data_IF_636068787766
#
_entry.id   IF_636068787766
#
_cell.length_a   1.000
_cell.length_b   1.000
_cell.length_c   1.000
_cell.angle_alpha   90.00
_cell.angle_beta   90.00
_cell.angle_gamma   90.00
#
_symmetry.space_group_name_H-M   'P 1'
#
loop_
_entity.id
_entity.type
_entity.pdbx_description
1 polymer ?
#
# COMPACT_ATOMS: atom_id res chain seq x y z
N UNK A 1 10.17 -83.77 -10.00
CA UNK A 1 9.17 -82.23 -10.92
C UNK A 1 8.62 -81.38 -8.85
N UNK A 2 10.20 -80.40 -9.18
CA UNK A 2 9.87 -79.08 -9.62
C UNK A 2 11.47 -78.46 -9.22
N UNK A 3 12.15 -77.18 -10.38
CA UNK A 3 13.65 -77.01 -10.32
C UNK A 3 12.72 -75.84 -9.70
N UNK A 4 13.41 -75.25 -8.35
CA UNK A 4 13.44 -74.30 -7.94
C UNK A 4 14.72 -73.22 -8.51
N UNK A 5 14.14 -72.39 -9.17
CA UNK A 5 15.01 -71.22 -9.85
C UNK A 5 15.15 -70.26 -8.52
N UNK A 6 16.96 -70.09 -8.20
CA UNK A 6 17.56 -69.10 -7.65
C UNK A 6 17.80 -68.03 -8.79
N UNK A 7 17.00 -66.81 -8.11
CA UNK A 7 17.49 -65.55 -9.29
C UNK A 7 18.58 -65.32 -9.10
N UNK A 8 19.79 -65.11 -9.30
CA UNK A 8 21.01 -64.70 -8.91
C UNK A 8 21.12 -62.70 -9.47
N UNK A 9 21.63 -62.07 -8.04
CA UNK A 9 21.16 -60.87 -8.11
C UNK A 9 22.74 -60.61 -8.17
N UNK A 10 22.69 -59.99 -9.84
CA UNK A 10 23.97 -59.33 -10.60
C UNK A 10 24.75 -58.42 -10.08
N UNK A 11 25.57 -58.58 -9.22
CA UNK A 11 26.48 -57.61 -8.34
C UNK A 11 26.86 -56.68 -9.36
N UNK A 12 26.04 -55.59 -9.63
CA UNK A 12 26.76 -54.13 -10.54
C UNK A 12 28.39 -53.54 -9.67
N UNK A 13 28.94 -53.54 -10.51
CA UNK A 13 30.18 -53.31 -10.23
C UNK A 13 30.54 -52.13 -8.74
N UNK A 14 30.47 -51.96 -8.17
CA UNK A 14 30.56 -50.88 -6.79
C UNK A 14 30.79 -49.93 -7.14
N UNK A 15 32.06 -49.77 -7.81
CA UNK A 15 32.50 -48.11 -8.49
C UNK A 15 31.69 -47.42 -9.01
N UNK A 16 30.80 -47.97 -10.23
CA UNK A 16 29.93 -47.25 -11.00
C UNK A 16 28.79 -46.65 -9.71
N UNK A 17 28.35 -47.36 -8.63
CA UNK A 17 27.38 -47.15 -7.55
C UNK A 17 27.68 -46.19 -6.95
N UNK A 18 29.11 -46.11 -6.71
CA UNK A 18 29.98 -44.97 -5.90
C UNK A 18 30.42 -43.69 -6.69
N UNK A 19 30.52 -44.03 -8.10
CA UNK A 19 30.21 -42.54 -8.77
C UNK A 19 29.32 -41.51 -8.92
N UNK A 20 27.86 -42.54 -8.83
CA UNK A 20 26.50 -42.15 -8.82
C UNK A 20 26.26 -41.49 -7.74
N UNK A 21 26.63 -42.03 -6.41
CA UNK A 21 26.71 -41.71 -5.23
C UNK A 21 27.24 -40.01 -4.78
N UNK A 22 28.57 -39.94 -5.60
CA UNK A 22 29.49 -39.38 -5.35
C UNK A 22 29.23 -37.96 -6.18
N UNK A 23 28.75 -38.29 -7.39
CA UNK A 23 28.30 -37.18 -8.31
C UNK A 23 26.61 -36.58 -7.38
N UNK A 24 25.48 -37.33 -6.94
CA UNK A 24 24.32 -36.66 -6.30
C UNK A 24 24.99 -36.03 -4.57
N UNK A 25 25.93 -36.13 -4.38
CA UNK A 25 26.44 -35.40 -2.79
C UNK A 25 26.91 -34.01 -3.33
N UNK A 26 27.90 -33.74 -4.62
CA UNK A 26 28.54 -33.08 -5.21
C UNK A 26 27.32 -31.79 -5.67
N UNK A 27 26.36 -32.53 -6.36
CA UNK A 27 25.44 -31.51 -6.77
C UNK A 27 24.38 -31.10 -5.35
N UNK A 28 24.43 -31.72 -4.49
CA UNK A 28 23.99 -31.32 -3.53
C UNK A 28 24.82 -30.56 -2.43
N UNK A 29 25.79 -30.57 -2.69
CA UNK A 29 26.39 -29.86 -1.78
C UNK A 29 26.51 -28.25 -2.93
N UNK A 30 26.40 -27.80 -4.15
CA UNK A 30 26.45 -26.96 -4.85
C UNK A 30 25.16 -26.17 -4.53
N UNK A 31 24.18 -27.14 -4.57
CA UNK A 31 22.82 -26.09 -3.83
C UNK A 31 22.71 -25.81 -3.21
N UNK A 32 23.39 -26.10 -1.85
CA UNK A 32 23.22 -25.77 -0.28
C UNK A 32 24.48 -24.45 -0.73
N UNK A 33 25.68 -24.49 -1.23
CA UNK A 33 26.27 -23.89 -1.48
C UNK A 33 25.53 -22.23 -2.09
N UNK A 34 25.03 -22.79 -3.22
CA UNK A 34 24.14 -21.24 -3.71
C UNK A 34 22.75 -21.17 -2.79
N UNK A 35 22.71 -21.41 -2.19
CA UNK A 35 21.46 -21.52 -0.70
C UNK A 35 21.86 -20.23 0.45
N UNK A 36 23.28 -20.59 0.36
CA UNK A 36 24.29 -19.62 1.34
C UNK A 36 24.22 -18.40 1.18
N UNK A 37 24.56 -18.87 -0.52
CA UNK A 37 25.50 -17.03 -1.22
C UNK A 37 24.40 -16.09 -1.60
N UNK A 38 22.87 -17.05 -1.39
CA UNK A 38 21.32 -15.70 -2.19
C UNK A 38 21.37 -15.63 -0.58
N UNK A 39 21.46 -16.49 0.46
CA UNK A 39 20.47 -16.11 2.21
C UNK A 39 21.67 -15.33 2.76
N UNK A 40 22.74 -15.54 2.81
CA UNK A 40 23.97 -14.75 3.40
C UNK A 40 24.83 -13.67 3.37
N UNK A 41 25.36 -14.14 1.97
CA UNK A 41 26.76 -13.41 1.68
C UNK A 41 25.51 -11.74 0.24
N UNK A 42 24.27 -12.24 -0.04
CA UNK A 42 23.73 -11.10 -0.86
C UNK A 42 22.11 -11.20 -0.28
N UNK A 43 21.95 -10.98 0.73
CA UNK A 43 20.42 -10.94 0.98
C UNK A 43 20.08 -9.56 0.45
N UNK A 44 20.85 -8.89 0.99
CA UNK A 44 20.35 -7.28 0.59
C UNK A 44 19.54 -6.82 -0.71
N UNK A 45 20.07 -7.55 -2.00
CA UNK A 45 18.92 -6.82 -2.98
C UNK A 45 17.59 -7.94 -3.15
N UNK A 46 17.60 -9.00 -2.85
CA UNK A 46 16.25 -9.40 -3.10
C UNK A 46 15.51 -9.03 -1.60
N UNK A 47 16.19 -8.69 -0.25
CA UNK A 47 15.12 -7.52 0.46
C UNK A 47 14.85 -6.41 0.21
N UNK A 48 15.63 -5.40 -0.19
CA UNK A 48 15.45 -4.67 -1.20
C UNK A 48 14.20 -4.80 -2.08
N UNK A 49 14.20 -5.33 -2.87
CA UNK A 49 13.42 -5.34 -3.71
C UNK A 49 11.93 -6.17 -2.71
N UNK A 50 12.12 -7.19 -1.71
CA UNK A 50 10.97 -6.95 -1.57
C UNK A 50 10.46 -6.02 -0.40
N UNK A 51 11.13 -5.54 0.41
CA UNK A 51 11.05 -3.88 1.07
C UNK A 51 10.32 -2.80 0.29
N UNK A 52 10.76 -2.67 -0.75
CA UNK A 52 10.17 -1.32 -1.97
C UNK A 52 8.79 -2.15 -2.46
N UNK A 53 8.74 -3.34 -2.37
CA UNK A 53 7.34 -3.36 -3.42
C UNK A 53 6.31 -3.79 -1.85
N UNK A 54 6.76 -3.59 -0.76
CA UNK A 54 5.84 -4.00 0.23
C UNK A 54 5.69 -2.87 1.55
N UNK A 55 6.66 -2.25 1.99
CA UNK A 55 6.84 -1.12 2.70
C UNK A 55 6.47 -0.20 2.43
N UNK A 56 5.27 0.83 2.34
CA UNK A 56 4.69 2.23 1.85
C UNK A 56 4.59 2.97 3.33
N UNK A 57 5.62 3.12 3.69
CA UNK A 57 5.69 4.68 4.92
C UNK A 57 4.28 5.66 4.66
N UNK A 58 3.43 5.60 5.16
CA UNK A 58 2.56 6.59 5.53
C UNK A 58 2.10 7.52 6.65
N UNK A 59 2.63 8.49 6.14
CA UNK A 59 3.02 9.53 7.40
C UNK A 59 1.54 9.52 8.20
N UNK A 60 1.22 9.52 9.27
CA UNK A 60 0.24 9.61 10.54
C UNK A 60 0.67 11.14 10.70
N UNK A 61 -0.26 11.86 10.33
CA UNK A 61 -0.66 13.52 10.50
C UNK A 61 -0.81 13.76 11.94
N UNK A 62 -0.11 14.55 12.41
CA UNK A 62 -0.01 14.74 13.69
C UNK A 62 -0.85 16.09 14.02
N UNK A 63 -2.07 15.78 15.25
CA UNK A 63 -3.07 16.67 15.68
C UNK A 63 -2.10 18.13 16.14
N UNK A 64 -1.82 19.20 15.77
CA UNK A 64 -1.94 20.87 16.46
C UNK A 64 -2.87 20.65 17.79
N UNK A 65 -1.64 21.20 18.55
CA UNK A 65 -2.37 21.92 19.69
C UNK A 65 -3.48 22.94 19.85
N UNK A 66 -4.39 23.19 20.42
CA UNK A 66 -5.52 24.24 20.52
C UNK A 66 -4.67 25.61 21.10
N UNK A 67 -5.11 26.31 20.64
CA UNK A 67 -4.08 27.92 21.04
C UNK A 67 -5.37 28.59 21.82
N UNK A 68 -5.24 29.15 22.93
CA UNK A 68 -5.94 29.18 24.00
C UNK A 68 -5.68 31.23 24.17
N UNK A 69 -6.57 31.95 24.71
CA UNK A 69 -6.15 33.46 25.66
C UNK A 69 -6.23 32.73 26.98
N UNK A 70 -5.92 34.09 27.59
CA UNK A 70 -4.96 33.99 28.93
C UNK A 70 -6.59 33.35 30.01
N UNK A 71 -8.02 33.86 29.34
CA UNK A 71 -8.85 32.62 29.85
C UNK A 71 -9.49 31.57 29.58
N UNK A 72 -8.66 31.05 28.90
CA UNK A 72 -9.42 29.68 27.97
C UNK A 72 -9.77 29.73 26.88
N UNK A 73 -10.59 30.84 26.55
CA UNK A 73 -11.18 30.91 25.12
C UNK A 73 -10.43 30.25 23.55
N UNK A 74 -10.65 29.70 23.22
CA UNK A 74 -10.00 28.81 22.37
C UNK A 74 -9.78 29.90 20.73
N UNK A 75 -8.34 30.48 20.49
CA UNK A 75 -7.95 31.09 19.31
C UNK A 75 -7.79 30.59 17.93
N UNK A 76 -7.57 29.01 18.41
CA UNK A 76 -6.96 27.98 16.99
C UNK A 76 -7.08 26.62 17.52
N UNK A 77 -7.72 25.89 16.55
CA UNK A 77 -8.62 24.89 16.87
C UNK A 77 -7.89 23.85 15.36
N UNK A 78 -7.58 22.65 15.62
CA UNK A 78 -7.24 21.79 14.73
C UNK A 78 -8.45 20.99 14.86
N UNK A 79 -9.90 21.25 13.69
CA UNK A 79 -10.54 20.45 13.83
C UNK A 79 -10.29 18.86 12.26
N UNK A 80 -10.34 17.61 12.92
CA UNK A 80 -10.10 16.76 11.82
C UNK A 80 -11.43 16.98 10.73
N UNK A 81 -11.10 16.43 9.07
CA UNK A 81 -11.67 16.63 7.85
C UNK A 81 -10.91 15.54 7.11
N UNK A 82 -11.63 15.15 6.27
CA UNK A 82 -10.99 14.12 5.26
C UNK A 82 -10.69 15.00 3.69
N UNK A 83 -9.66 14.38 3.52
CA UNK A 83 -9.49 14.65 1.67
C UNK A 83 -9.90 13.06 1.06
N UNK A 84 -10.79 13.57 0.15
CA UNK A 84 -11.57 12.07 -0.79
C UNK A 84 -9.60 12.25 -2.09
N UNK A 85 -9.75 10.76 -2.21
CA UNK A 85 -8.38 10.88 -3.59
C UNK A 85 -9.35 9.23 -3.62
N UNK A 86 -8.54 8.94 -5.25
CA UNK A 86 -8.81 7.57 -5.86
C UNK A 86 -7.42 7.18 -6.40
N UNK A 87 -7.82 6.18 -6.31
CA UNK A 87 -6.79 4.73 -7.01
C UNK A 87 -7.10 4.52 -8.55
N UNK A 88 -6.51 5.23 -9.73
CA UNK A 88 -6.95 5.05 -11.41
C UNK A 88 -6.74 3.31 -11.58
N UNK A 89 -4.98 2.55 -11.20
CA UNK A 89 -5.19 1.36 -11.41
C UNK A 89 -6.28 0.20 -10.73
N UNK A 90 -7.25 0.93 -9.34
CA UNK A 90 -8.18 -0.18 -8.93
C UNK A 90 -9.75 0.41 -9.45
N UNK A 91 -9.63 1.83 -9.63
CA UNK A 91 -10.70 2.37 -9.84
C UNK A 91 -11.83 2.03 -11.41
N UNK A 92 -12.59 1.33 -11.41
CA UNK A 92 -13.11 1.52 -13.17
C UNK A 92 -13.89 3.06 -13.15
N UNK A 93 -13.30 3.62 -14.78
CA UNK A 93 -13.55 4.65 -15.03
C UNK A 93 -15.08 4.71 -15.53
N UNK A 94 -15.92 3.88 -15.55
CA UNK A 94 -16.99 3.75 -16.44
C UNK A 94 -18.07 3.26 -15.14
N UNK A 95 -17.53 3.16 -13.45
CA UNK A 95 -18.93 3.13 -12.37
C UNK A 95 -19.55 3.93 -12.38
N UNK A 96 -21.09 3.68 -12.56
CA UNK A 96 -21.93 4.68 -12.97
C UNK A 96 -22.56 5.06 -11.07
N UNK A 97 -21.57 5.00 -10.67
CA UNK A 97 -21.26 5.72 -8.85
C UNK A 97 -20.48 6.56 -8.73
N UNK A 98 -19.98 6.82 -9.99
CA UNK A 98 -18.86 7.76 -9.98
C UNK A 98 -19.61 9.26 -10.60
N UNK A 99 -20.69 9.24 -11.06
CA UNK A 99 -21.84 10.54 -11.45
C UNK A 99 -22.03 10.56 -9.63
N UNK A 100 -23.00 9.91 -9.15
CA UNK A 100 -23.03 10.13 -7.82
C UNK A 100 -21.79 10.95 -6.50
N UNK A 101 -20.62 10.29 -6.93
CA UNK A 101 -19.62 10.79 -6.62
C UNK A 101 -19.43 12.44 -6.81
N UNK A 102 -19.76 12.80 -8.13
CA UNK A 102 -18.72 13.76 -8.62
C UNK A 102 -20.41 14.77 -8.40
N UNK A 103 -21.23 14.49 -8.02
CA UNK A 103 -22.23 14.94 -7.70
C UNK A 103 -22.37 15.35 -5.81
N UNK A 104 -21.95 14.57 -5.34
CA UNK A 104 -21.20 14.68 -3.69
C UNK A 104 -20.06 15.65 -3.49
N UNK A 105 -19.58 15.81 -4.14
CA UNK A 105 -17.93 16.51 -4.11
C UNK A 105 -18.37 17.75 -4.79
N UNK A 106 -19.90 18.38 -6.22
CA UNK A 106 -19.84 19.17 -6.47
C UNK A 106 -18.31 19.56 -7.82
N UNK A 107 -17.78 18.52 -8.24
CA UNK A 107 -17.05 18.10 -9.59
C UNK A 107 -18.00 17.75 -10.65
N UNK A 108 -17.03 17.74 -11.81
CA UNK A 108 -18.05 17.52 -12.98
C UNK A 108 -17.16 15.83 -13.34
N UNK A 109 -18.32 14.88 -13.30
CA UNK A 109 -17.58 13.01 -13.25
C UNK A 109 -16.94 12.90 -14.28
N UNK A 110 -17.06 14.10 -15.67
CA UNK A 110 -16.24 13.70 -17.42
C UNK A 110 -14.51 13.86 -16.42
N UNK A 111 -14.65 14.99 -15.46
CA UNK A 111 -13.33 15.27 -15.19
C UNK A 111 -12.69 14.10 -14.60
N UNK A 112 -13.51 13.60 -13.80
CA UNK A 112 -12.93 12.17 -13.11
C UNK A 112 -12.66 11.07 -13.55
N UNK A 113 -13.37 10.68 -14.86
CA UNK A 113 -12.88 9.64 -15.72
C UNK A 113 -12.30 10.25 -16.41
N UNK A 114 -11.28 11.07 -16.94
CA UNK A 114 -10.67 12.28 -17.31
C UNK A 114 -9.44 11.96 -16.93
N UNK A 115 -9.45 12.10 -15.35
CA UNK A 115 -8.43 11.76 -15.01
C UNK A 115 -7.81 10.84 -14.13
N UNK A 116 -8.72 9.77 -14.13
CA UNK A 116 -8.44 8.39 -14.55
C UNK A 116 -7.49 7.85 -15.52
N UNK A 117 -8.41 8.15 -16.90
CA UNK A 117 -7.33 8.13 -18.40
C UNK A 117 -6.16 8.74 -18.40
N UNK A 118 -5.93 10.13 -17.94
CA UNK A 118 -4.65 10.54 -17.93
C UNK A 118 -3.85 9.94 -17.36
N UNK A 119 -3.73 9.12 -16.14
CA UNK A 119 -2.99 8.63 -14.89
C UNK A 119 -2.71 6.94 -14.57
N UNK A 120 -2.86 6.00 -15.95
CA UNK A 120 -3.73 5.04 -15.38
C UNK A 120 -1.97 4.40 -14.34
N UNK A 121 -1.06 4.84 -14.55
CA UNK A 121 0.21 4.08 -13.65
C UNK A 121 0.43 5.09 -12.08
N UNK A 122 -0.79 6.10 -12.26
CA UNK A 122 -0.54 6.34 -10.33
C UNK A 122 -1.54 5.57 -9.40
N UNK A 123 -0.79 5.47 -8.45
CA UNK A 123 -1.33 4.80 -7.39
C UNK A 123 -2.53 5.72 -6.28
N UNK A 124 -2.40 7.03 -6.28
CA UNK A 124 -2.95 7.94 -6.34
C UNK A 124 -3.21 9.54 -6.88
N UNK A 125 -4.58 9.76 -6.58
CA UNK A 125 -4.84 11.06 -7.22
C UNK A 125 -6.02 11.72 -6.16
N UNK A 126 -5.90 12.92 -5.86
CA UNK A 126 -6.58 13.72 -5.17
C UNK A 126 -7.85 14.16 -6.04
N UNK A 127 -9.08 13.80 -5.42
CA UNK A 127 -10.07 14.53 -5.87
C UNK A 127 -10.53 15.87 -5.36
N UNK A 128 -10.76 16.01 -4.29
CA UNK A 128 -11.10 17.03 -3.17
C UNK A 128 -10.55 16.83 -1.74
N UNK A 129 -9.95 18.29 -1.62
CA UNK A 129 -9.21 18.33 0.03
C UNK A 129 -10.21 18.96 0.95
N UNK A 130 -9.95 18.78 2.30
CA UNK A 130 -10.33 19.25 3.22
C UNK A 130 -12.26 18.99 3.06
N UNK A 131 -12.67 18.40 2.75
CA UNK A 131 -14.24 17.79 2.58
C UNK A 131 -14.71 18.01 4.07
N UNK A 132 -15.78 18.58 4.36
CA UNK A 132 -16.96 18.66 5.33
C UNK A 132 -17.17 17.05 6.10
N UNK A 133 -17.21 17.06 7.31
CA UNK A 133 -17.33 15.32 7.96
C UNK A 133 -18.67 14.44 6.70
N UNK A 134 -19.73 15.21 6.79
CA UNK A 134 -20.87 15.08 5.90
C UNK A 134 -20.62 14.28 4.50
N UNK A 135 -19.85 15.66 4.18
CA UNK A 135 -19.88 14.83 2.65
C UNK A 135 -18.80 13.53 2.56
N UNK A 136 -17.92 13.47 3.86
CA UNK A 136 -17.08 12.20 3.60
C UNK A 136 -17.89 10.84 3.73
N UNK A 137 -19.45 11.33 4.89
CA UNK A 137 -19.36 10.04 5.44
C UNK A 137 -20.49 9.62 3.97
N UNK A 138 -21.11 10.37 2.79
CA UNK A 138 -21.92 10.08 1.88
C UNK A 138 -20.81 9.55 0.96
N UNK A 139 -19.67 9.62 0.78
CA UNK A 139 -18.76 8.98 0.19
C UNK A 139 -18.61 8.06 0.93
N UNK A 140 -17.85 7.65 1.63
CA UNK A 140 -17.66 6.50 2.19
C UNK A 140 -19.21 5.34 2.06
N UNK A 141 -19.85 5.99 2.30
CA UNK A 141 -21.20 5.12 1.82
C UNK A 141 -21.51 4.73 0.12
N UNK A 142 -21.04 5.05 -0.61
CA UNK A 142 -20.77 4.85 -1.79
C UNK A 142 -20.01 3.65 -2.29
N UNK A 143 -18.87 2.88 -1.78
CA UNK A 143 -18.48 2.12 -1.99
C UNK A 143 -17.76 1.42 -3.11
N UNK A 144 -16.92 2.67 -3.32
CA UNK A 144 -16.40 2.66 -5.07
C UNK A 144 -15.32 2.15 -4.52
N UNK A 145 -14.47 1.30 -5.55
CA UNK A 145 -13.30 0.51 -5.66
C UNK A 145 -11.85 1.75 -5.92
N UNK A 146 -11.43 1.54 -5.12
CA UNK A 146 -10.02 2.24 -5.30
C UNK A 146 -10.23 3.71 -4.76
N UNK A 147 -11.51 4.13 -4.32
CA UNK A 147 -11.84 5.82 -3.75
C UNK A 147 -11.49 5.50 -2.49
N UNK A 148 -11.01 6.26 -1.48
CA UNK A 148 -10.88 6.42 -0.10
C UNK A 148 -10.83 7.88 0.46
N UNK A 149 -10.62 7.81 1.89
CA UNK A 149 -10.67 8.70 2.74
C UNK A 149 -8.92 8.90 3.35
N UNK A 150 -8.63 10.34 3.00
CA UNK A 150 -7.26 10.30 4.08
C UNK A 150 -7.85 11.42 4.66
N UNK A 151 -7.46 11.17 6.30
CA UNK A 151 -7.72 12.21 7.22
C UNK A 151 -6.21 12.90 7.18
N UNK A 152 -7.13 14.76 7.23
CA UNK A 152 -6.37 15.31 7.33
C UNK A 152 -6.88 16.84 8.47
N UNK A 153 -6.35 17.79 8.78
CA UNK A 153 -6.41 18.36 9.76
C UNK A 153 -6.68 20.19 9.25
N UNK A 154 -7.36 20.71 9.55
CA UNK A 154 -7.74 21.95 9.18
C UNK A 154 -7.83 22.95 9.96
N UNK A 155 -6.88 24.42 10.43
CA UNK A 155 -7.44 25.21 11.24
C UNK A 155 -8.55 25.93 11.42
N UNK A 156 -9.31 26.33 12.61
CA UNK A 156 -10.35 26.63 12.45
C UNK A 156 -10.32 27.80 13.42
N UNK A 157 -10.64 28.91 13.39
CA UNK A 157 -10.17 30.33 13.74
C UNK A 157 -11.28 31.13 14.56
N UNK A 158 -11.64 30.58 15.34
CA UNK A 158 -13.58 30.72 16.33
C UNK A 158 -14.00 32.45 16.15
N UNK A 159 -12.44 33.28 17.02
CA UNK A 159 -12.59 34.35 17.21
C UNK A 159 -12.29 35.45 15.30
N UNK A 160 -11.81 34.45 14.63
CA UNK A 160 -12.10 35.34 13.34
C UNK A 160 -10.91 36.48 12.99
N UNK A 161 -11.52 37.45 12.52
CA UNK A 161 -10.79 38.33 11.92
C UNK A 161 -9.99 39.37 13.38
N UNK A 162 -10.10 39.57 14.59
CA UNK A 162 -10.43 39.98 15.58
C UNK A 162 -8.94 39.77 16.12
N UNK A 163 -8.74 38.52 16.08
CA UNK A 163 -7.22 37.26 16.48
C UNK A 163 -5.91 37.15 15.12
N UNK A 164 -6.56 37.13 13.96
CA UNK A 164 -5.73 36.98 13.13
C UNK A 164 -4.75 37.40 12.77
N UNK A 165 -4.37 38.75 13.08
CA UNK A 165 -2.83 39.01 12.73
C UNK A 165 -2.11 38.58 14.01
N UNK A 166 -2.61 38.66 15.19
CA UNK A 166 -1.29 38.14 16.42
C UNK A 166 -1.82 36.30 16.15
N UNK A 167 -2.64 35.83 16.02
CA UNK A 167 -2.49 34.82 16.15
C UNK A 167 -1.98 33.37 14.53
N UNK A 168 -2.30 34.51 13.32
CA UNK A 168 -2.06 34.09 12.00
C UNK A 168 -2.69 33.10 11.55
N UNK A 169 -2.53 32.11 10.23
CA UNK A 169 -3.01 31.92 9.50
C UNK A 169 -2.30 30.83 8.94
N UNK A 170 -2.97 29.39 8.48
CA UNK A 170 -2.25 28.55 7.69
C UNK A 170 -3.07 27.79 6.84
#
# INVERSE_FOLDING_TARGET
MSRRKQNGYQQTGSWRLNLVRLSFILIGLGLLWRLVDIQVLNPDFLRNQGDARHLRNVPIVAHRGMILDRHGEPLAISTPVHSVWLNPQVTDAEDPKLTKLASILGIDANNIRQRIYQNPEREFLYLKRRVKPEISDQVKQLKIGGVALQREYKRYYPTGEVTAHVVGFT
#
